data_IF_877494700934
#
_entry.id   IF_877494700934
#
_cell.length_a   1.000
_cell.length_b   1.000
_cell.length_c   1.000
_cell.angle_alpha   90.00
_cell.angle_beta   90.00
_cell.angle_gamma   90.00
#
_symmetry.space_group_name_H-M   'P 1'
#
loop_
_entity.id
_entity.type
_entity.pdbx_description
1 polymer ?
#
# COMPACT_ATOMS: atom_id res chain seq x y z
N UNK A 1 -17.01 27.31 -26.61
CA UNK A 1 -15.86 28.76 -26.62
C UNK A 1 -14.66 27.68 -25.32
N UNK A 2 -13.39 27.15 -26.02
CA UNK A 2 -12.43 26.77 -24.97
C UNK A 2 -11.68 27.51 -24.12
N UNK A 3 -11.82 27.46 -23.04
CA UNK A 3 -10.49 28.33 -22.20
C UNK A 3 -9.79 27.57 -21.79
N UNK A 4 -8.29 27.55 -22.05
CA UNK A 4 -6.80 26.58 -21.89
C UNK A 4 -6.76 27.11 -20.55
N UNK A 5 -6.20 26.33 -19.41
CA UNK A 5 -5.29 26.58 -18.29
C UNK A 5 -4.43 26.31 -18.68
N UNK A 6 -3.65 27.67 -17.53
CA UNK A 6 -2.37 27.72 -17.86
C UNK A 6 -1.40 26.95 -16.79
N UNK A 7 -0.21 26.09 -17.37
CA UNK A 7 0.45 25.69 -15.82
C UNK A 7 0.98 26.62 -15.05
N UNK A 8 1.03 26.27 -13.86
CA UNK A 8 2.36 27.05 -12.78
C UNK A 8 3.22 26.40 -12.42
N UNK A 9 4.40 27.62 -12.47
CA UNK A 9 5.58 26.72 -12.19
C UNK A 9 5.76 26.41 -10.36
N UNK A 10 5.91 25.53 -9.72
CA UNK A 10 6.46 25.67 -8.56
C UNK A 10 7.91 25.89 -8.48
N UNK A 11 8.21 26.70 -7.65
CA UNK A 11 9.71 27.11 -7.85
C UNK A 11 10.52 26.15 -6.94
N UNK A 12 11.49 25.67 -6.72
CA UNK A 12 12.10 24.90 -6.00
C UNK A 12 12.64 26.02 -4.64
N UNK A 13 12.54 25.10 -3.88
CA UNK A 13 13.47 25.98 -2.64
C UNK A 13 14.49 25.03 -2.04
N UNK A 14 15.77 25.04 -2.07
CA UNK A 14 17.08 24.42 -1.82
C UNK A 14 17.20 24.60 0.11
N UNK A 15 16.94 23.93 0.92
CA UNK A 15 17.44 24.16 2.40
C UNK A 15 18.49 23.49 2.54
N UNK A 16 19.74 23.52 2.70
CA UNK A 16 20.66 23.16 3.33
C UNK A 16 21.18 21.88 4.56
N UNK A 17 21.91 21.37 4.75
CA UNK A 17 22.11 20.57 5.79
C UNK A 17 23.42 20.86 6.35
N UNK A 18 23.14 20.98 7.55
CA UNK A 18 24.27 21.21 8.30
C UNK A 18 24.35 19.99 9.21
N UNK A 19 25.71 19.59 9.03
CA UNK A 19 26.62 18.03 9.54
C UNK A 19 26.69 19.02 11.08
N UNK A 20 26.40 18.09 11.92
CA UNK A 20 26.73 18.41 13.43
C UNK A 20 27.64 17.26 13.75
N UNK A 21 28.80 16.89 13.99
CA UNK A 21 29.81 15.95 14.02
C UNK A 21 29.96 16.10 16.12
N UNK A 22 29.79 14.91 16.88
CA UNK A 22 30.08 15.14 18.05
C UNK A 22 30.94 14.03 18.54
N UNK A 23 31.78 13.91 19.34
CA UNK A 23 33.03 13.19 19.39
C UNK A 23 32.35 12.40 20.61
N UNK A 24 33.41 11.19 20.83
CA UNK A 24 33.60 9.60 21.43
C UNK A 24 34.01 10.66 22.56
N UNK A 25 33.99 9.85 23.96
CA UNK A 25 34.21 9.54 25.09
C UNK A 25 34.29 8.16 25.84
N UNK A 26 35.56 7.32 25.78
CA UNK A 26 36.14 6.45 26.19
C UNK A 26 36.08 6.59 27.47
N UNK A 27 35.96 5.23 28.36
CA UNK A 27 36.51 5.54 29.70
C UNK A 27 36.47 3.58 30.01
N UNK A 28 37.62 3.35 30.50
CA UNK A 28 37.89 2.33 30.68
C UNK A 28 38.64 2.20 32.24
N UNK A 29 38.07 1.08 32.57
CA UNK A 29 38.61 0.96 34.57
C UNK A 29 38.08 -0.50 34.81
N UNK A 30 38.82 -1.59 34.93
CA UNK A 30 40.04 -1.78 35.36
C UNK A 30 39.80 -2.51 36.84
N UNK A 31 40.50 -3.82 36.51
CA UNK A 31 40.43 -4.66 37.70
C UNK A 31 39.60 -5.29 38.53
N UNK A 32 39.81 -6.45 38.76
CA UNK A 32 41.10 -7.13 39.53
C UNK A 32 40.24 -8.57 39.86
N UNK A 33 41.06 -9.73 39.92
CA UNK A 33 41.79 -11.31 39.85
C UNK A 33 41.06 -11.63 41.58
N UNK A 34 40.55 -12.92 41.67
CA UNK A 34 41.53 -13.88 42.70
C UNK A 34 40.35 -15.03 42.60
N UNK A 35 41.07 -16.13 42.12
CA UNK A 35 41.81 -17.40 42.63
C UNK A 35 40.16 -18.37 43.74
N UNK A 36 40.42 -19.41 43.89
CA UNK A 36 41.37 -20.90 43.36
C UNK A 36 40.01 -21.94 43.78
N UNK A 37 40.54 -23.27 42.58
CA UNK A 37 40.96 -24.52 43.20
C UNK A 37 39.23 -25.61 43.47
N UNK A 38 39.73 -26.60 42.61
CA UNK A 38 38.42 -28.14 42.83
C UNK A 38 38.78 -28.82 41.92
N UNK A 39 39.44 -29.13 41.40
CA UNK A 39 39.27 -30.36 40.20
C UNK A 39 38.81 -31.59 40.78
N UNK A 40 37.93 -32.12 39.97
CA UNK A 40 37.63 -33.95 40.02
C UNK A 40 37.42 -34.39 37.90
N UNK A 41 37.79 -35.11 37.69
CA UNK A 41 37.91 -35.63 36.36
C UNK A 41 36.55 -36.75 36.63
N UNK A 42 35.40 -36.65 35.37
CA UNK A 42 34.95 -37.85 35.33
C UNK A 42 35.05 -38.28 34.11
N UNK A 43 34.99 -39.57 33.16
CA UNK A 43 35.28 -39.84 32.12
C UNK A 43 34.11 -39.37 31.02
N UNK A 44 34.74 -39.24 29.24
CA UNK A 44 33.92 -38.79 28.40
C UNK A 44 32.89 -39.80 28.08
N UNK A 45 31.18 -39.22 28.01
CA UNK A 45 30.32 -39.44 27.41
C UNK A 45 30.19 -39.06 25.96
N UNK A 46 30.29 -39.73 24.89
CA UNK A 46 29.99 -39.48 23.49
C UNK A 46 29.36 -38.53 22.98
N UNK A 47 29.59 -37.53 22.03
CA UNK A 47 29.51 -36.45 21.23
C UNK A 47 28.04 -37.20 20.71
N UNK A 48 27.36 -35.92 21.11
CA UNK A 48 26.25 -35.27 19.92
C UNK A 48 26.34 -33.81 19.28
N UNK A 49 26.87 -34.07 18.00
CA UNK A 49 27.20 -32.61 17.44
C UNK A 49 25.75 -32.18 18.00
N UNK A 50 26.13 -31.00 18.23
CA UNK A 50 25.25 -29.52 18.71
C UNK A 50 25.10 -28.75 17.34
N UNK A 51 24.02 -28.49 16.65
CA UNK A 51 24.21 -27.44 15.41
C UNK A 51 25.57 -26.59 15.66
N UNK A 52 25.83 -26.19 15.03
CA UNK A 52 27.02 -24.74 14.77
C UNK A 52 26.47 -23.82 15.52
N UNK A 53 26.92 -23.03 15.79
CA UNK A 53 26.91 -21.66 16.79
C UNK A 53 26.94 -20.30 15.95
N UNK A 54 25.76 -20.27 15.54
CA UNK A 54 25.17 -18.83 14.60
C UNK A 54 23.67 -18.96 13.96
N UNK A 55 22.94 -20.48 13.64
CA UNK A 55 22.04 -20.24 12.97
C UNK A 55 20.83 -20.06 13.99
N UNK A 56 20.13 -18.63 14.34
CA UNK A 56 18.98 -18.44 14.57
C UNK A 56 18.22 -19.53 13.88
N UNK A 57 17.13 -19.90 15.01
CA UNK A 57 16.02 -20.63 14.22
C UNK A 57 15.30 -19.88 13.80
N UNK A 58 15.16 -20.24 11.75
CA UNK A 58 14.22 -19.46 11.74
C UNK A 58 12.40 -19.74 11.88
N UNK A 59 12.35 -18.68 12.70
CA UNK A 59 11.17 -18.17 13.36
C UNK A 59 10.27 -17.69 11.80
N UNK A 60 10.08 -17.92 10.72
CA UNK A 60 9.44 -18.07 9.66
C UNK A 60 7.87 -19.44 9.62
N UNK A 61 7.43 -18.66 9.50
CA UNK A 61 6.14 -19.84 9.80
C UNK A 61 6.23 -20.12 8.32
N UNK A 62 5.67 -21.54 8.10
CA UNK A 62 5.13 -21.82 7.15
C UNK A 62 4.24 -21.93 5.70
N UNK A 63 3.61 -21.03 6.76
CA UNK A 63 2.13 -20.24 5.64
C UNK A 63 1.55 -19.64 6.80
N UNK A 64 0.58 -18.80 6.18
CA UNK A 64 0.05 -17.44 7.01
C UNK A 64 -0.94 -18.20 8.50
N UNK A 65 -1.10 -17.59 9.28
CA UNK A 65 -2.03 -18.20 10.46
C UNK A 65 -3.50 -18.67 9.98
N UNK A 66 -4.29 -19.78 10.78
CA UNK A 66 -5.30 -19.83 11.20
C UNK A 66 -5.99 -18.75 10.87
N UNK A 67 -7.16 -18.27 10.57
CA UNK A 67 -8.08 -17.31 10.98
C UNK A 67 -9.57 -17.66 10.66
N UNK A 68 -10.21 -17.71 11.89
CA UNK A 68 -11.75 -17.93 12.28
C UNK A 68 -12.32 -16.84 11.66
N UNK A 69 -13.02 -16.61 10.62
CA UNK A 69 -13.72 -15.61 9.51
C UNK A 69 -14.11 -16.09 8.43
N UNK A 70 -14.95 -15.45 7.48
CA UNK A 70 -15.40 -15.97 6.06
C UNK A 70 -15.17 -15.50 5.49
N UNK A 71 -13.95 -14.45 5.16
CA UNK A 71 -12.99 -14.45 4.24
C UNK A 71 -12.02 -13.08 5.32
N UNK A 72 -10.79 -13.29 4.65
CA UNK A 72 -9.62 -12.44 4.77
C UNK A 72 -8.70 -11.99 3.73
N UNK A 73 -7.63 -11.47 3.89
CA UNK A 73 -6.79 -10.61 3.15
C UNK A 73 -5.27 -9.69 3.85
N UNK A 74 -4.28 -10.24 3.43
CA UNK A 74 -3.30 -9.38 3.71
C UNK A 74 -2.27 -8.67 3.10
N UNK A 75 -1.73 -7.65 3.44
CA UNK A 75 -1.17 -6.25 1.58
C UNK A 75 -0.48 -5.62 1.90
N UNK A 76 0.42 -5.48 1.43
CA UNK A 76 1.44 -4.97 1.62
C UNK A 76 0.93 -3.06 1.35
N UNK A 77 1.09 -2.56 2.01
CA UNK A 77 0.24 -0.94 1.82
C UNK A 77 0.94 -0.73 0.67
N UNK A 78 2.48 -0.44 0.90
CA UNK A 78 3.18 0.42 -0.27
C UNK A 78 3.01 0.22 -1.58
N UNK A 79 3.16 -1.33 -2.00
CA UNK A 79 3.13 -1.54 -3.23
C UNK A 79 1.56 -1.81 -3.72
N UNK A 80 0.42 -2.54 -2.90
CA UNK A 80 -0.56 -3.36 -2.99
C UNK A 80 -0.33 -4.64 -3.27
N UNK A 81 0.43 -5.14 -3.32
CA UNK A 81 1.36 -6.52 -3.01
C UNK A 81 -0.18 -7.35 -2.08
N UNK A 82 -0.39 -8.93 -3.24
CA UNK A 82 -1.39 -9.15 -1.50
C UNK A 82 -0.62 -10.45 -1.88
N UNK A 83 -0.26 -10.54 -0.18
CA UNK A 83 0.30 -11.63 0.11
C UNK A 83 -0.41 -12.83 1.06
N UNK A 84 -1.66 -12.60 1.27
CA UNK A 84 -1.90 -13.90 1.69
C UNK A 84 -3.60 -13.81 1.89
N UNK A 85 -4.31 -14.68 1.95
CA UNK A 85 -5.73 -14.50 2.33
C UNK A 85 -6.44 -15.98 1.42
N UNK A 86 -8.05 -15.89 2.42
CA UNK A 86 -8.89 -17.35 2.12
C UNK A 86 -10.20 -15.71 2.09
N UNK A 87 -10.81 -16.80 0.73
CA UNK A 87 -12.31 -16.22 0.13
C UNK A 87 -12.11 -14.70 -0.37
N UNK A 88 -10.64 -14.39 -0.75
CA UNK A 88 -10.59 -12.46 -0.71
C UNK A 88 -11.76 -12.01 -1.74
N UNK A 89 -11.94 -12.67 -2.36
CA UNK A 89 -13.02 -12.02 -3.48
C UNK A 89 -14.72 -12.29 -3.44
N UNK A 90 -14.99 -12.78 -2.17
CA UNK A 90 -16.28 -13.01 -1.73
C UNK A 90 -16.65 -11.92 -1.66
N UNK A 91 -18.05 -11.89 -1.66
CA UNK A 91 -18.89 -10.80 -1.43
C UNK A 91 -19.71 -10.65 -0.63
N UNK A 92 -19.40 -9.99 0.48
CA UNK A 92 -20.00 -10.42 1.88
C UNK A 92 -20.95 -9.08 2.62
N UNK A 93 -21.46 -8.51 3.49
CA UNK A 93 -21.79 -7.72 4.16
C UNK A 93 -20.93 -6.54 4.83
N UNK A 94 -20.64 -5.61 4.98
CA UNK A 94 -19.18 -4.85 5.35
C UNK A 94 -19.27 -4.38 6.36
N UNK A 95 -20.75 -4.09 6.89
CA UNK A 95 -20.96 -2.98 7.86
C UNK A 95 -20.18 -1.32 7.75
N UNK A 96 -19.83 -1.11 8.74
CA UNK A 96 -19.57 0.48 9.07
C UNK A 96 -17.88 0.37 8.59
N UNK A 97 -17.39 -0.50 8.16
CA UNK A 97 -16.17 -0.39 7.09
C UNK A 97 -16.61 0.31 5.69
N UNK A 98 -17.80 0.12 5.24
CA UNK A 98 -18.26 1.11 4.31
C UNK A 98 -17.97 2.52 4.47
N UNK A 99 -17.49 2.76 5.58
CA UNK A 99 -17.39 4.85 6.04
C UNK A 99 -16.40 4.90 5.59
N UNK A 100 -15.09 4.11 4.77
CA UNK A 100 -13.79 3.99 4.48
C UNK A 100 -13.85 4.82 3.25
N UNK A 101 -15.04 4.94 2.59
CA UNK A 101 -15.27 5.28 0.77
C UNK A 101 -16.36 6.51 0.80
N UNK A 102 -17.24 6.56 2.17
CA UNK A 102 -17.93 7.66 2.07
C UNK A 102 -16.57 8.34 3.19
N UNK A 103 -15.46 8.49 3.67
CA UNK A 103 -14.53 9.82 4.22
C UNK A 103 -13.97 9.69 2.42
N UNK A 104 -13.58 9.30 1.82
CA UNK A 104 -12.74 9.00 0.74
C UNK A 104 -13.57 10.50 0.11
N UNK A 105 -14.72 9.85 -0.43
CA UNK A 105 -15.16 11.15 -1.28
C UNK A 105 -15.64 11.89 -0.78
N UNK A 106 -15.71 12.49 0.19
CA UNK A 106 -15.88 13.52 0.82
C UNK A 106 -14.36 14.76 0.74
N UNK A 107 -13.36 13.82 0.26
CA UNK A 107 -12.61 14.34 0.68
C UNK A 107 -11.94 14.27 -0.96
N UNK A 108 -12.13 13.86 -2.14
CA UNK A 108 -11.71 13.85 -3.43
C UNK A 108 -13.07 15.13 -3.53
N UNK A 109 -13.96 15.00 -3.51
CA UNK A 109 -15.09 16.55 -4.00
C UNK A 109 -14.48 17.67 -3.76
N UNK A 110 -13.35 17.45 -2.60
CA UNK A 110 -12.61 19.23 -2.44
C UNK A 110 -13.23 20.25 -1.23
N UNK A 111 -14.51 19.30 -0.75
CA UNK A 111 -15.24 20.75 0.01
C UNK A 111 -13.79 21.38 1.21
N UNK A 112 -14.74 22.53 1.25
CA UNK A 112 -13.62 23.15 2.75
C UNK A 112 -14.18 22.40 4.18
N UNK A 113 -13.03 22.02 4.65
CA UNK A 113 -12.77 21.26 5.99
C UNK A 113 -13.81 21.88 7.07
N UNK A 114 -13.23 23.06 6.74
CA UNK A 114 -14.33 24.32 7.76
C UNK A 114 -15.51 24.74 7.81
N UNK A 115 -16.17 24.59 6.65
CA UNK A 115 -17.03 24.44 6.30
C UNK A 115 -18.04 24.19 7.49
N UNK A 116 -19.28 24.22 7.38
CA UNK A 116 -20.28 24.29 8.76
C UNK A 116 -21.69 23.50 7.96
N UNK A 117 -21.69 22.47 8.40
CA UNK A 117 -22.90 21.06 7.64
C UNK A 117 -23.69 21.53 8.96
N UNK A 118 -24.67 21.89 8.67
CA UNK A 118 -26.26 21.84 9.27
C UNK A 118 -26.65 20.18 9.39
N UNK A 119 -27.25 19.90 10.54
CA UNK A 119 -27.22 18.25 10.91
C UNK A 119 -29.02 18.20 10.72
N UNK A 120 -29.54 17.81 9.65
CA UNK A 120 -30.94 17.31 9.06
C UNK A 120 -31.91 16.39 10.02
N UNK A 121 -33.01 16.24 9.48
CA UNK A 121 -33.71 15.09 10.31
C UNK A 121 -33.71 13.97 9.91
N UNK A 122 -33.08 13.51 8.37
CA UNK A 122 -32.14 12.28 8.06
C UNK A 122 -31.15 11.86 9.24
N UNK A 123 -30.04 12.79 9.60
CA UNK A 123 -29.43 12.45 9.70
C UNK A 123 -29.41 12.16 11.46
N UNK A 124 -30.25 13.37 11.72
CA UNK A 124 -30.40 12.99 13.20
C UNK A 124 -31.55 11.94 14.13
N UNK A 125 -32.25 11.18 13.03
CA UNK A 125 -32.92 10.28 13.10
C UNK A 125 -32.28 8.58 13.37
N UNK A 126 -30.58 9.17 13.01
CA UNK A 126 -30.05 7.67 13.74
C UNK A 126 -29.39 7.77 14.75
N UNK A 127 -30.03 8.98 15.98
CA UNK A 127 -29.11 9.15 17.21
C UNK A 127 -30.38 7.76 17.92
N UNK A 128 -29.90 7.60 18.94
CA UNK A 128 -30.98 6.16 19.83
C UNK A 128 -30.91 5.16 18.78
N UNK A 129 -30.49 4.72 18.11
CA UNK A 129 -30.85 3.78 17.15
C UNK A 129 -30.18 2.54 17.77
N UNK A 130 -29.57 1.17 17.05
CA UNK A 130 -28.70 0.84 17.60
C UNK A 130 -27.64 0.69 16.58
N UNK A 131 -27.15 1.58 15.59
CA UNK A 131 -26.29 1.91 15.08
C UNK A 131 -25.61 3.13 15.40
N UNK A 132 -24.34 2.53 16.05
CA UNK A 132 -23.08 3.87 15.96
C UNK A 132 -23.81 4.87 15.95
N UNK A 133 -23.72 6.07 16.89
CA UNK A 133 -23.89 7.50 16.33
C UNK A 133 -23.13 8.47 17.51
N UNK A 134 -22.91 9.51 17.11
CA UNK A 134 -22.82 10.22 18.21
C UNK A 134 -23.35 11.70 18.96
N UNK A 135 -24.76 11.46 18.70
CA UNK A 135 -25.51 12.15 19.07
C UNK A 135 -25.94 13.33 18.51
N UNK A 136 -25.96 13.56 17.35
CA UNK A 136 -26.01 14.90 16.54
C UNK A 136 -27.40 15.54 16.49
N UNK A 137 -27.71 16.55 17.18
CA UNK A 137 -29.11 17.14 17.14
C UNK A 137 -29.44 17.96 15.37
N UNK A 138 -30.60 17.95 15.76
CA UNK A 138 -31.28 18.91 14.59
C UNK A 138 -31.00 19.98 14.55
N UNK A 139 -30.02 20.87 13.61
CA UNK A 139 -30.50 22.12 12.99
C UNK A 139 -28.47 22.32 14.09
N UNK A 140 -28.21 21.79 14.60
CA UNK A 140 -26.61 21.74 15.19
C UNK A 140 -25.67 21.73 13.66
N UNK A 141 -24.81 22.92 14.16
CA UNK A 141 -23.80 23.08 13.23
C UNK A 141 -22.44 22.58 13.58
N UNK A 142 -22.12 21.57 12.88
CA UNK A 142 -20.83 20.89 12.86
C UNK A 142 -19.58 20.87 11.19
N UNK A 143 -18.65 21.23 11.63
CA UNK A 143 -17.23 21.24 10.87
C UNK A 143 -17.22 20.04 10.00
N UNK A 144 -16.94 19.80 8.63
CA UNK A 144 -16.57 18.67 7.95
C UNK A 144 -15.89 17.88 8.27
N UNK A 145 -14.48 18.07 8.86
CA UNK A 145 -13.27 17.88 9.21
C UNK A 145 -14.12 17.38 10.77
N UNK A 146 -14.79 17.71 11.67
CA UNK A 146 -15.75 17.27 12.79
C UNK A 146 -16.23 15.87 12.17
N UNK A 147 -16.74 16.25 11.21
CA UNK A 147 -18.06 15.05 10.65
C UNK A 147 -17.06 13.99 10.16
N UNK A 148 -16.13 13.97 9.74
CA UNK A 148 -15.08 12.94 9.28
C UNK A 148 -14.77 12.32 10.45
N UNK A 149 -14.06 13.19 11.58
CA UNK A 149 -13.34 12.24 12.82
C UNK A 149 -14.87 11.59 13.31
N UNK A 150 -15.92 11.85 13.79
CA UNK A 150 -17.31 11.64 13.71
C UNK A 150 -17.67 10.05 13.15
N UNK A 151 -17.24 10.31 12.02
CA UNK A 151 -17.69 9.19 11.12
C UNK A 151 -16.71 7.80 11.23
N UNK A 152 -15.36 8.31 11.26
CA UNK A 152 -14.25 7.13 11.43
C UNK A 152 -13.84 6.73 12.92
N UNK A 153 -14.10 7.76 13.77
CA UNK A 153 -13.58 6.81 14.96
C UNK A 153 -14.61 6.30 16.26
N UNK A 154 -15.48 6.61 15.98
CA UNK A 154 -16.47 6.13 16.94
C UNK A 154 -17.67 5.60 15.82
N UNK A 155 -17.20 5.46 14.63
CA UNK A 155 -18.21 4.96 13.41
C UNK A 155 -19.84 5.59 13.78
N UNK A 156 -19.90 7.05 13.79
CA UNK A 156 -21.32 7.42 13.53
C UNK A 156 -22.08 7.50 12.04
N UNK A 157 -23.17 6.86 12.34
CA UNK A 157 -23.84 6.54 11.53
C UNK A 157 -24.63 8.12 11.31
N UNK A 158 -24.91 9.16 12.38
CA UNK A 158 -25.36 10.09 12.08
C UNK A 158 -24.65 11.29 11.41
N UNK A 159 -23.33 10.86 11.95
CA UNK A 159 -21.93 11.79 11.16
C UNK A 159 -21.98 11.31 9.37
N UNK A 160 -21.77 10.42 9.31
CA UNK A 160 -21.77 9.71 8.18
C UNK A 160 -22.93 10.42 7.24
N UNK A 161 -23.90 10.26 7.37
CA UNK A 161 -25.51 10.44 6.75
C UNK A 161 -25.57 12.60 6.56
N UNK A 162 -24.97 13.27 7.67
CA UNK A 162 -24.68 14.33 7.44
C UNK A 162 -23.64 15.06 6.10
N UNK A 163 -22.58 13.79 6.33
CA UNK A 163 -21.15 14.46 5.33
C UNK A 163 -22.24 13.69 3.82
N UNK A 164 -23.16 13.04 3.48
CA UNK A 164 -23.71 12.11 2.56
C UNK A 164 -24.56 12.97 1.85
N UNK A 165 -25.30 13.89 2.56
CA UNK A 165 -26.48 14.87 2.48
C UNK A 165 -25.37 15.71 2.09
N UNK A 166 -24.27 16.45 2.79
CA UNK A 166 -23.95 17.98 2.91
C UNK A 166 -23.03 17.64 1.14
N UNK A 167 -22.24 16.51 0.69
CA UNK A 167 -21.78 16.00 -0.25
C UNK A 167 -22.35 15.86 -1.46
N UNK A 168 -23.67 15.16 -1.48
CA UNK A 168 -24.59 15.32 -2.88
C UNK A 168 -25.37 15.98 -2.75
N UNK A 169 -25.28 16.86 -2.53
CA UNK A 169 -26.40 18.47 -2.81
C UNK A 169 -27.99 17.93 -2.21
N UNK A 170 -27.49 17.52 -0.86
CA UNK A 170 -28.77 17.96 -0.02
C UNK A 170 -29.83 16.12 -0.52
N UNK A 171 -28.59 15.50 -1.10
CA UNK A 171 -29.16 13.86 -1.59
C UNK A 171 -28.26 12.53 -1.13
N UNK A 172 -28.63 11.71 -0.26
CA UNK A 172 -27.92 11.01 0.23
C UNK A 172 -27.93 9.98 -1.22
N UNK A 173 -29.34 9.44 -2.14
CA UNK A 173 -28.68 8.83 -2.92
C UNK A 173 -27.81 9.58 -3.90
N UNK A 174 -27.63 10.84 -4.31
CA UNK A 174 -26.40 11.17 -5.09
C UNK A 174 -24.87 10.98 -4.81
N UNK A 175 -25.08 11.16 -3.07
CA UNK A 175 -24.01 10.36 -2.68
C UNK A 175 -23.50 8.96 -3.01
N UNK A 176 -24.47 8.00 -2.53
CA UNK A 176 -24.04 6.86 -2.76
C UNK A 176 -24.06 6.61 -4.02
N UNK A 177 -24.25 7.05 -5.29
CA UNK A 177 -23.78 7.64 -6.79
C UNK A 177 -22.50 7.44 -7.06
N UNK A 178 -22.24 8.54 -6.43
CA UNK A 178 -20.41 9.09 -6.34
C UNK A 178 -19.87 7.92 -5.57
N UNK A 179 -19.92 7.19 -4.52
CA UNK A 179 -19.33 6.34 -3.99
C UNK A 179 -19.48 4.82 -4.64
N UNK A 180 -20.44 4.14 -5.56
CA UNK A 180 -20.32 3.30 -6.83
C UNK A 180 -19.90 3.85 -8.05
N UNK A 181 -19.32 5.45 -8.41
CA UNK A 181 -18.91 5.71 -9.33
C UNK A 181 -17.55 5.51 -9.06
N UNK A 182 -16.47 6.14 -7.70
CA UNK A 182 -15.43 5.98 -7.42
C UNK A 182 -15.45 4.42 -7.17
N UNK A 183 -15.97 3.57 -6.53
CA UNK A 183 -15.60 2.35 -6.42
C UNK A 183 -15.32 1.25 -7.94
N UNK A 184 -16.19 1.86 -9.12
CA UNK A 184 -15.79 1.59 -10.23
C UNK A 184 -14.82 2.33 -10.80
N UNK A 185 -14.17 3.46 -10.80
CA UNK A 185 -12.91 4.37 -11.29
C UNK A 185 -11.74 3.80 -10.50
N UNK A 186 -11.91 2.63 -9.18
CA UNK A 186 -10.94 2.07 -8.68
C UNK A 186 -10.85 0.57 -9.10
N UNK A 187 -11.83 0.31 -9.80
CA UNK A 187 -11.74 -1.02 -10.23
C UNK A 187 -12.25 -2.07 -9.11
N UNK A 188 -12.82 -1.90 -7.97
CA UNK A 188 -13.38 -2.88 -7.25
C UNK A 188 -14.68 -3.41 -7.31
N UNK A 189 -14.40 -4.60 -8.43
CA UNK A 189 -15.66 -5.29 -8.60
C UNK A 189 -16.14 -5.93 -7.94
N UNK A 190 -16.16 -6.37 -6.75
CA UNK A 190 -16.74 -6.76 -5.84
C UNK A 190 -17.22 -6.23 -4.87
N UNK A 191 -17.05 -5.05 -5.24
CA UNK A 191 -18.14 -3.70 -4.22
C UNK A 191 -19.34 -3.24 -4.48
N UNK A 192 -20.37 -2.92 -3.80
CA UNK A 192 -21.13 -2.04 -4.31
C UNK A 192 -21.82 -1.45 -2.81
N UNK A 193 -22.42 -0.04 -3.34
CA UNK A 193 -22.81 1.04 -1.37
C UNK A 193 -24.17 1.31 -2.36
N UNK A 194 -25.21 1.03 -1.03
CA UNK A 194 -26.26 1.44 -0.90
C UNK A 194 -26.45 2.66 0.30
N UNK A 195 -26.28 2.77 0.70
CA UNK A 195 -25.67 3.28 2.29
C UNK A 195 -24.68 4.18 2.49
N UNK A 196 -23.76 5.20 2.93
CA UNK A 196 -23.04 5.99 3.23
C UNK A 196 -22.72 5.32 4.65
N UNK A 197 -23.06 4.87 5.45
CA UNK A 197 -22.77 3.97 6.66
C UNK A 197 -22.40 2.38 6.60
N UNK A 198 -22.58 1.74 5.96
CA UNK A 198 -22.84 0.53 5.66
C UNK A 198 -24.00 -0.15 6.17
N UNK A 199 -24.99 0.19 6.17
CA UNK A 199 -26.46 -0.52 6.92
C UNK A 199 -26.77 -2.04 6.08
N UNK A 200 -27.42 -2.48 6.87
CA UNK A 200 -27.90 -4.02 6.30
C UNK A 200 -29.05 -4.07 5.21
N UNK A 201 -28.08 -3.71 4.34
CA UNK A 201 -29.24 -4.28 2.88
C UNK A 201 -28.63 -5.20 2.06
N UNK A 202 -29.51 -5.85 1.19
CA UNK A 202 -28.90 -7.05 0.03
C UNK A 202 -27.69 -6.59 -0.78
N UNK A 203 -27.90 -5.24 -1.24
CA UNK A 203 -26.91 -4.55 -2.43
C UNK A 203 -25.48 -3.90 -1.58
N UNK A 204 -25.40 -4.02 -0.26
CA UNK A 204 -24.30 -3.27 0.37
C UNK A 204 -23.12 -4.59 0.57
N UNK A 205 -22.42 -4.49 -0.34
CA UNK A 205 -20.92 -5.86 0.07
C UNK A 205 -19.83 -4.92 -0.26
N UNK A 206 -18.80 -5.68 0.28
CA UNK A 206 -17.56 -5.61 -0.72
C UNK A 206 -17.03 -7.33 -0.56
N UNK A 207 -15.42 -7.06 -0.89
CA UNK A 207 -14.39 -7.95 -0.44
C UNK A 207 -12.98 -7.96 -0.02
N UNK A 208 -12.99 -8.80 0.81
CA UNK A 208 -11.38 -8.44 1.33
C UNK A 208 -10.40 -7.84 0.66
N UNK A 209 -10.12 -8.03 -0.57
CA UNK A 209 -9.61 -7.49 -1.49
C UNK A 209 -9.56 -6.22 -1.89
N UNK A 210 -10.92 -5.61 -1.95
CA UNK A 210 -11.40 -4.35 -2.72
C UNK A 210 -11.45 -3.56 -1.93
N UNK A 211 -11.51 -4.17 -0.11
CA UNK A 211 -11.28 -3.37 1.06
C UNK A 211 -9.97 -3.21 0.97
N UNK A 212 -8.99 -3.80 1.22
CA UNK A 212 -7.92 -3.60 0.95
C UNK A 212 -7.49 -2.48 0.36
N UNK A 213 -7.64 -2.55 -1.16
CA UNK A 213 -6.99 -1.86 -1.82
C UNK A 213 -7.79 -0.23 -2.24
N UNK A 214 -9.02 -0.16 -1.19
CA UNK A 214 -9.74 1.01 -1.01
C UNK A 214 -9.39 1.73 0.34
N UNK A 215 -8.64 0.75 1.04
CA UNK A 215 -7.99 1.53 1.94
C UNK A 215 -6.37 1.96 2.37
N UNK A 216 -6.31 1.19 1.34
CA UNK A 216 -4.63 1.55 0.42
C UNK A 216 -4.85 3.04 -0.39
N UNK A 217 -5.46 3.11 -0.81
CA UNK A 217 -6.02 4.43 -1.57
C UNK A 217 -6.40 5.85 -0.43
N UNK A 218 -7.60 5.14 0.61
CA UNK A 218 -7.63 6.17 1.49
C UNK A 218 -6.58 6.86 2.30
N UNK A 219 -5.65 5.50 2.93
CA UNK A 219 -4.49 6.41 3.84
C UNK A 219 -3.59 6.69 3.22
N UNK A 220 -3.28 7.26 1.67
CA UNK A 220 -2.63 8.11 0.58
C UNK A 220 -3.08 9.17 0.97
N UNK A 221 -4.24 9.72 1.46
CA UNK A 221 -4.97 11.33 2.06
C UNK A 221 -4.20 11.47 3.68
N UNK A 222 -3.10 12.42 3.82
CA UNK A 222 -2.85 12.69 5.70
C UNK A 222 -4.15 12.97 6.49
N UNK A 223 -5.16 13.42 5.76
CA UNK A 223 -6.11 13.61 6.99
C UNK A 223 -7.38 12.39 7.42
N UNK A 224 -7.02 11.44 6.75
CA UNK A 224 -7.48 10.05 6.68
C UNK A 224 -6.68 9.52 7.54
N UNK A 225 -5.58 9.10 7.49
CA UNK A 225 -4.92 8.35 8.02
C UNK A 225 -4.63 8.94 9.91
N UNK A 226 -4.25 10.22 10.01
CA UNK A 226 -4.15 10.30 11.17
C UNK A 226 -5.85 10.80 11.66
N UNK A 227 -6.87 10.76 11.42
CA UNK A 227 -8.05 10.55 12.19
C UNK A 227 -8.01 9.03 12.51
N UNK A 228 -7.80 8.12 11.52
CA UNK A 228 -7.97 6.79 12.08
C UNK A 228 -7.09 6.02 12.56
N UNK A 229 -5.94 6.48 12.70
CA UNK A 229 -4.76 6.11 13.89
C UNK A 229 -5.07 7.06 15.21
N UNK A 230 -6.20 7.89 15.70
CA UNK A 230 -6.23 8.61 16.51
C UNK A 230 -7.22 7.66 17.44
N UNK A 231 -6.61 7.57 18.88
CA UNK A 231 -7.69 6.79 19.86
C UNK A 231 -8.67 7.36 20.41
N UNK A 232 -8.61 8.69 20.76
CA UNK A 232 -9.58 9.12 21.21
C UNK A 232 -9.51 11.12 20.60
N UNK A 233 -10.71 11.11 20.38
CA UNK A 233 -10.72 12.57 20.02
C UNK A 233 -12.15 13.18 20.22
N UNK A 234 -12.26 14.98 20.10
CA UNK A 234 -13.59 15.74 20.86
C UNK A 234 -13.50 16.30 19.26
N UNK A 235 -14.81 16.42 19.30
CA UNK A 235 -15.14 17.61 18.09
C UNK A 235 -16.17 18.42 18.76
N UNK A 236 -16.40 19.40 17.89
CA UNK A 236 -17.01 20.48 18.24
C UNK A 236 -18.38 20.90 17.54
N UNK A 237 -19.55 21.17 18.23
CA UNK A 237 -20.74 21.80 17.62
C UNK A 237 -20.53 23.23 17.97
N UNK A 238 -21.73 24.09 17.33
CA UNK A 238 -21.90 25.13 17.97
C UNK A 238 -22.30 25.59 19.42
N UNK A 239 -22.76 23.84 20.13
CA UNK A 239 -23.46 24.77 21.23
C UNK A 239 -22.65 23.31 22.36
N UNK A 240 -21.83 22.69 21.78
CA UNK A 240 -21.01 21.43 22.79
C UNK A 240 -19.80 21.07 21.91
N UNK A 241 -18.83 20.45 23.60
CA UNK A 241 -18.21 19.20 22.78
C UNK A 241 -18.43 17.96 22.53
N UNK A 242 -18.38 16.68 22.33
CA UNK A 242 -18.53 15.63 22.20
C UNK A 242 -17.03 14.79 21.91
N UNK A 243 -17.12 14.02 23.31
CA UNK A 243 -15.94 13.36 23.80
C UNK A 243 -16.05 11.57 23.03
N UNK A 244 -15.00 10.61 22.24
CA UNK A 244 -15.43 9.66 21.92
C UNK A 244 -14.16 9.05 21.88
N UNK A 245 -14.07 7.70 21.90
CA UNK A 245 -12.91 6.89 21.43
C UNK A 245 -13.31 6.26 20.11
N UNK A 246 -12.38 5.42 20.00
CA UNK A 246 -12.09 4.96 18.75
C UNK A 246 -12.53 3.37 18.66
N UNK A 247 -13.12 3.09 17.58
CA UNK A 247 -13.56 1.64 17.84
C UNK A 247 -12.76 0.40 18.02
N UNK A 248 -11.49 0.95 16.78
CA UNK A 248 -10.20 0.00 16.95
C UNK A 248 -9.26 -0.44 18.19
N UNK A 249 -9.49 -1.29 18.73
CA UNK A 249 -9.03 -1.60 20.05
C UNK A 249 -7.59 -1.79 19.54
N UNK A 250 -7.00 -1.98 18.43
CA UNK A 250 -5.37 -2.42 18.09
C UNK A 250 -4.64 -1.16 18.52
N UNK A 251 -5.13 -0.08 18.46
CA UNK A 251 -4.52 1.08 18.42
C UNK A 251 -4.20 1.51 20.14
N UNK A 252 -5.06 0.61 21.00
CA UNK A 252 -4.14 0.59 22.29
C UNK A 252 -3.46 -0.77 22.72
N UNK A 253 -4.26 -1.77 21.84
CA UNK A 253 -3.35 -2.87 22.65
C UNK A 253 -2.49 -3.42 21.64
N UNK A 254 -2.22 -2.66 20.15
CA UNK A 254 -1.15 -3.13 19.11
C UNK A 254 -0.20 -1.84 19.15
N UNK A 255 0.53 -2.21 19.79
CA UNK A 255 2.08 -0.69 19.06
C UNK A 255 1.92 0.00 18.05
N UNK A 256 2.11 -1.14 17.29
CA UNK A 256 2.37 -0.67 15.75
C UNK A 256 0.61 -0.64 14.83
N UNK A 257 0.00 -0.45 15.07
CA UNK A 257 -1.26 -0.33 14.84
C UNK A 257 -1.47 0.95 13.97
N UNK A 258 -1.89 1.81 13.23
CA UNK A 258 -2.47 2.78 12.56
C UNK A 258 -3.14 3.15 12.07
N UNK A 259 -4.30 2.10 12.45
CA UNK A 259 -6.18 2.88 11.77
C UNK A 259 -6.35 1.16 11.88
N UNK A 260 -7.97 0.71 11.42
CA UNK A 260 -8.53 1.80 10.11
C UNK A 260 -9.83 1.62 10.40
N UNK A 261 -10.38 0.42 10.71
CA UNK A 261 -12.14 0.75 10.48
C UNK A 261 -12.66 -0.52 11.10
N UNK A 262 -13.78 -0.66 12.31
CA UNK A 262 -14.19 -1.67 12.54
C UNK A 262 -16.37 -1.32 11.32
N UNK A 263 -16.20 -2.98 11.44
CA UNK A 263 -17.83 -2.71 11.01
C UNK A 263 -18.24 -4.04 12.05
N UNK A 264 -19.82 -3.71 12.45
CA UNK A 264 -20.20 -4.59 13.18
C UNK A 264 -22.05 -4.40 12.70
N UNK A 265 -23.15 -5.55 11.81
CA UNK A 265 -24.24 -5.27 11.74
C UNK A 265 -24.42 -6.96 12.10
N UNK A 266 -25.93 -7.49 12.39
CA UNK A 266 -26.28 -8.74 12.63
C UNK A 266 -25.99 -9.24 11.48
N UNK A 267 -25.84 -9.12 9.90
CA UNK A 267 -26.05 -9.70 8.79
C UNK A 267 -23.97 -9.60 8.64
N UNK A 268 -23.31 -8.57 8.94
CA UNK A 268 -22.15 -8.76 8.64
C UNK A 268 -20.69 -9.17 9.60
N UNK A 269 -21.21 -9.47 10.69
CA UNK A 269 -20.46 -10.07 11.92
C UNK A 269 -19.88 -9.27 12.33
N UNK A 270 -18.80 -9.45 12.55
CA UNK A 270 -17.50 -8.55 12.92
C UNK A 270 -16.35 -7.98 12.23
N UNK A 271 -16.05 -7.53 11.21
CA UNK A 271 -15.20 -7.08 10.53
C UNK A 271 -14.35 -6.07 10.63
N UNK A 272 -13.02 -5.62 10.30
CA UNK A 272 -12.01 -5.43 10.67
C UNK A 272 -10.99 -4.73 9.73
N UNK A 273 -10.88 -3.90 9.07
CA UNK A 273 -9.94 -3.25 8.39
C UNK A 273 -9.18 -2.84 9.30
N UNK A 274 -7.24 -2.96 9.65
CA UNK A 274 -6.36 -2.48 10.18
C UNK A 274 -5.29 -2.16 9.24
N UNK A 275 -4.27 -1.49 10.07
CA UNK A 275 -3.32 -0.94 8.84
C UNK A 275 -1.95 -0.84 10.42
N UNK A 276 -1.06 -1.49 9.69
CA UNK A 276 0.23 -1.08 11.26
C UNK A 276 1.41 -0.60 10.18
N UNK A 277 2.54 -0.15 10.71
CA UNK A 277 3.61 0.03 10.50
C UNK A 277 4.56 0.06 11.66
N UNK A 278 5.93 -0.63 11.14
CA UNK A 278 6.94 -1.16 11.71
C UNK A 278 8.09 -0.95 11.31
N UNK A 279 9.42 -0.53 10.91
CA UNK A 279 10.86 -0.76 10.84
C UNK A 279 10.65 -0.10 8.90
N UNK A 280 10.27 0.45 8.53
CA UNK A 280 9.61 1.10 7.28
C UNK A 280 8.82 0.12 6.50
N UNK A 281 8.53 -0.75 7.47
CA UNK A 281 7.03 -1.77 6.34
C UNK A 281 5.73 -1.53 7.24
N UNK A 282 4.76 -1.54 6.03
CA UNK A 282 3.42 -1.22 6.34
C UNK A 282 2.65 -2.37 5.56
N UNK A 283 1.40 -2.82 6.31
CA UNK A 283 0.96 -3.61 5.75
C UNK A 283 -0.73 -3.83 6.24
N UNK A 284 -1.92 -4.02 5.77
CA UNK A 284 -3.84 -3.78 5.60
C UNK A 284 -3.86 -5.11 5.84
N UNK A 285 -4.44 -5.30 6.86
CA UNK A 285 -5.61 -6.54 7.11
C UNK A 285 -6.78 -6.74 6.97
N UNK A 286 -7.54 -7.38 5.97
CA UNK A 286 -8.96 -7.24 6.13
C UNK A 286 -9.63 -8.71 6.38
N UNK A 287 -10.42 -8.27 7.54
CA UNK A 287 -10.89 -10.08 8.54
C UNK A 287 -12.90 -8.97 8.38
N UNK A 288 -13.56 -10.38 7.59
CA UNK A 288 -14.81 -9.69 7.54
C UNK A 288 -15.09 -11.77 7.96
N UNK A 289 -16.49 -11.06 8.53
CA UNK A 289 -17.25 -12.04 9.13
C UNK A 289 -16.59 -13.25 10.53
N UNK A 290 -15.97 -12.32 10.65
CA UNK A 290 -15.50 -13.03 12.35
C UNK A 290 -16.67 -13.06 13.16
N UNK A 291 -16.57 -14.09 13.83
CA UNK A 291 -17.51 -14.65 14.93
C UNK A 291 -18.10 -13.59 15.94
N UNK A 292 -16.74 -13.09 16.31
CA UNK A 292 -17.52 -12.17 17.49
C UNK A 292 -16.21 -11.00 17.31
N UNK A 293 -16.03 -9.82 18.37
CA UNK A 293 -15.24 -9.03 18.25
C UNK A 293 -14.05 -9.06 18.55
N UNK A 294 -13.53 -9.56 19.77
CA UNK A 294 -12.54 -10.34 19.99
C UNK A 294 -11.47 -11.06 19.29
N UNK A 295 -12.17 -11.97 18.35
CA UNK A 295 -11.81 -12.72 17.09
C UNK A 295 -11.00 -11.98 16.15
N UNK A 296 -12.04 -10.81 15.82
CA UNK A 296 -11.65 -9.65 14.65
C UNK A 296 -9.97 -9.07 15.19
N UNK A 297 -9.75 -8.80 15.93
CA UNK A 297 -8.70 -7.85 16.68
C UNK A 297 -7.50 -9.23 16.98
N UNK A 298 -7.98 -10.07 17.06
CA UNK A 298 -6.85 -11.28 17.26
C UNK A 298 -5.96 -12.06 15.88
N UNK A 299 -7.42 -11.87 15.21
CA UNK A 299 -7.37 -12.22 13.73
C UNK A 299 -6.29 -11.15 12.64
N UNK A 300 -6.58 -9.98 13.05
CA UNK A 300 -6.01 -8.96 12.36
C UNK A 300 -4.68 -8.64 13.01
N UNK A 301 -4.15 -8.66 14.19
CA UNK A 301 -3.05 -9.14 14.82
C UNK A 301 -1.95 -9.90 14.37
N UNK A 302 -2.66 -11.34 14.19
CA UNK A 302 -1.68 -12.57 13.63
C UNK A 302 -1.80 -12.40 11.96
N UNK A 303 -2.49 -11.43 11.66
CA UNK A 303 -2.45 -11.45 9.93
C UNK A 303 -1.55 -10.21 10.23
N UNK A 304 -1.06 -8.80 10.95
CA UNK A 304 0.08 -8.22 10.55
C UNK A 304 1.14 -8.46 10.84
N UNK A 305 1.22 -9.29 12.38
CA UNK A 305 2.41 -10.03 12.06
C UNK A 305 3.03 -11.10 11.27
N UNK A 306 2.59 -11.75 10.80
CA UNK A 306 2.46 -12.41 10.01
C UNK A 306 3.41 -11.66 9.08
N UNK A 307 2.64 -10.77 8.47
CA UNK A 307 3.68 -9.77 7.22
C UNK A 307 5.09 -9.22 7.71
N UNK A 308 5.23 -8.97 9.18
CA UNK A 308 6.24 -8.38 9.67
C UNK A 308 7.07 -9.49 9.76
N UNK A 309 6.65 -10.95 10.54
CA UNK A 309 7.73 -11.70 10.52
C UNK A 309 8.33 -12.29 8.87
N UNK A 310 7.26 -12.27 7.98
CA UNK A 310 7.66 -13.51 6.96
C UNK A 310 8.09 -12.59 5.79
N UNK A 311 8.32 -11.43 5.73
CA UNK A 311 7.98 -10.69 4.50
C UNK A 311 9.42 -9.43 4.88
N UNK A 312 10.23 -9.43 4.31
CA UNK A 312 11.78 -8.78 4.31
C UNK A 312 11.35 -7.74 3.19
N UNK A 313 11.50 -6.44 3.46
CA UNK A 313 11.29 -4.93 2.28
C UNK A 313 13.17 -5.32 1.37
N UNK A 314 12.51 -5.03 -0.16
CA UNK A 314 14.04 -5.31 -0.67
C UNK A 314 13.93 -4.19 -1.73
N UNK A 315 14.94 -3.83 -2.09
CA UNK A 315 15.46 -3.26 -3.43
C UNK A 315 15.02 -4.23 -4.64
N UNK A 316 13.71 -4.32 -5.25
CA UNK A 316 13.61 -4.82 -6.61
C UNK A 316 14.10 -4.54 -8.07
N UNK A 317 14.23 -3.13 -7.98
CA UNK A 317 15.33 -3.00 -8.88
C UNK A 317 16.05 -1.20 -8.90
N UNK A 318 17.11 -1.73 -8.85
CA UNK A 318 18.04 -0.24 -8.70
C UNK A 318 18.12 0.98 -9.86
N UNK A 319 17.77 1.73 -9.32
CA UNK A 319 18.25 3.03 -10.42
C UNK A 319 19.73 3.21 -10.33
N UNK A 320 20.00 3.56 -12.05
CA UNK A 320 20.71 3.36 -12.03
C UNK A 320 21.87 1.91 -12.53
N UNK A 321 21.39 1.27 -11.92
CA UNK A 321 21.70 -0.02 -12.47
C UNK A 321 21.20 -0.55 -14.37
N UNK A 322 22.57 -1.34 -14.97
CA UNK A 322 21.81 -1.72 -16.16
C UNK A 322 21.12 -3.34 -16.06
N UNK A 323 19.64 -3.08 -16.87
CA UNK A 323 19.31 -4.21 -17.13
C UNK A 323 19.44 -4.45 -18.45
N UNK A 324 19.49 -3.90 -19.05
CA UNK A 324 19.44 -4.31 -21.25
C UNK A 324 20.75 -3.64 -22.08
N UNK A 325 21.72 -4.18 -22.85
CA UNK A 325 22.63 -3.79 -23.34
C UNK A 325 21.94 -4.27 -24.74
N UNK A 326 21.63 -2.90 -26.00
CA UNK A 326 21.25 -3.57 -26.92
C UNK A 326 22.47 -2.79 -28.05
N UNK A 327 22.34 -3.33 -29.23
CA UNK A 327 23.35 -3.05 -30.72
C UNK A 327 22.64 -1.85 -31.10
N UNK A 328 23.70 -0.65 -31.23
CA UNK A 328 23.24 0.22 -32.06
C UNK A 328 23.29 0.14 -33.72
N UNK A 329 22.18 1.22 -34.50
CA UNK A 329 21.76 0.62 -35.55
C UNK A 329 22.51 0.97 -36.37
N UNK A 330 23.13 -0.19 -37.50
CA UNK A 330 23.87 0.02 -38.10
C UNK A 330 25.52 0.05 -37.71
N UNK A 331 25.76 -0.15 -36.34
CA UNK A 331 26.47 -0.70 -35.61
C UNK A 331 26.69 -1.74 -34.53
N UNK A 332 26.62 -2.76 -35.05
CA UNK A 332 26.85 -4.28 -34.13
C UNK A 332 27.29 -4.39 -32.69
N UNK A 333 28.63 -3.56 -33.15
CA UNK A 333 29.96 -3.90 -31.70
C UNK A 333 29.59 -2.59 -31.26
N UNK A 334 28.85 -2.03 -31.32
CA UNK A 334 28.69 -0.94 -30.11
C UNK A 334 27.13 -1.19 -29.86
N UNK A 335 27.62 -1.05 -28.81
CA UNK A 335 25.71 -1.32 -27.38
C UNK A 335 25.51 0.13 -26.70
N UNK A 336 24.45 0.16 -26.37
CA UNK A 336 23.84 1.44 -25.76
C UNK A 336 23.56 0.43 -24.56
N UNK A 337 23.75 1.11 -22.95
CA UNK A 337 22.88 0.32 -22.03
C UNK A 337 22.39 1.08 -21.59
N UNK A 338 20.94 0.39 -21.06
CA UNK A 338 19.81 0.98 -20.79
C UNK A 338 19.49 0.56 -19.14
N UNK A 339 19.61 2.00 -18.35
CA UNK A 339 19.51 1.52 -16.59
C UNK A 339 18.31 1.82 -16.57
N UNK A 340 17.97 1.21 -15.34
CA UNK A 340 16.58 2.12 -14.46
C UNK A 340 16.83 3.23 -13.98
N UNK A 341 15.84 3.83 -14.45
CA UNK A 341 15.79 5.53 -13.99
C UNK A 341 15.32 5.60 -12.90
N UNK A 342 14.27 4.93 -12.04
CA UNK A 342 14.00 4.80 -10.24
C UNK A 342 14.12 3.34 -10.09
N UNK A 343 14.23 3.33 -8.33
CA UNK A 343 13.99 2.21 -7.35
C UNK A 343 12.84 1.81 -7.77
N UNK A 344 12.59 0.47 -7.31
CA UNK A 344 11.18 -0.57 -7.21
C UNK A 344 11.62 -0.75 -6.03
N UNK A 345 11.27 -0.58 -5.30
CA UNK A 345 11.25 -1.45 -3.49
C UNK A 345 10.05 -2.31 -3.10
N UNK A 346 9.92 -3.57 -2.46
CA UNK A 346 8.83 -4.26 -2.51
C UNK A 346 9.10 -5.51 -1.45
N UNK A 347 7.83 -5.79 -0.80
CA UNK A 347 8.39 -6.91 0.43
C UNK A 347 8.25 -8.12 -0.53
N UNK A 348 9.14 -8.90 -0.19
CA UNK A 348 9.38 -10.80 -0.24
C UNK A 348 9.42 -11.26 0.44
N UNK A 349 9.01 -12.79 0.65
CA UNK A 349 8.60 -13.58 1.39
C UNK A 349 9.85 -14.63 1.15
N UNK A 350 10.18 -15.43 2.04
CA UNK A 350 11.25 -16.79 1.88
C UNK A 350 11.50 -17.56 0.11
N UNK A 351 9.67 -17.76 0.27
CA UNK A 351 9.44 -18.81 -0.70
C UNK A 351 9.05 -17.66 -2.33
N UNK A 352 9.02 -16.34 -2.11
CA UNK A 352 9.07 -15.75 -3.31
C UNK A 352 9.30 -15.87 -4.46
N UNK A 353 8.70 -15.78 -5.72
CA UNK A 353 9.13 -15.94 -6.71
C UNK A 353 8.89 -14.48 -7.99
N UNK A 354 10.73 -13.98 -7.52
CA UNK A 354 10.52 -12.42 -8.13
C UNK A 354 11.07 -12.77 -9.87
N UNK A 355 10.24 -11.53 -10.60
CA UNK A 355 10.92 -12.10 -12.27
C UNK A 355 10.48 -10.36 -12.30
N UNK A 356 11.46 -10.27 -13.24
CA UNK A 356 12.25 -8.90 -14.10
C UNK A 356 11.54 -9.10 -15.16
N UNK A 357 10.82 -8.31 -15.78
CA UNK A 357 10.44 -8.29 -17.22
C UNK A 357 10.96 -7.01 -17.92
N UNK A 358 12.40 -7.12 -18.95
CA UNK A 358 12.51 -6.18 -19.96
C UNK A 358 12.26 -5.82 -21.07
N UNK A 359 10.94 -4.48 -21.49
CA UNK A 359 10.74 -4.38 -22.75
C UNK A 359 11.49 -3.37 -23.29
N UNK A 360 11.69 -3.29 -24.29
CA UNK A 360 12.26 -2.20 -25.43
C UNK A 360 11.61 -2.23 -26.27
N UNK A 361 11.33 -0.90 -27.28
CA UNK A 361 11.33 -0.77 -28.55
C UNK A 361 11.99 -1.84 -29.43
N UNK A 362 11.45 -2.64 -30.70
CA UNK A 362 11.87 -3.64 -31.86
C UNK A 362 13.50 -2.86 -32.34
N UNK A 363 13.44 -1.76 -32.70
CA UNK A 363 13.88 -0.78 -33.15
C UNK A 363 14.70 0.07 -32.21
N UNK A 364 16.15 0.34 -32.03
CA UNK A 364 16.00 2.08 -31.64
C UNK A 364 16.16 2.87 -32.56
N UNK A 365 16.00 3.78 -31.97
CA UNK A 365 16.01 5.62 -32.38
C UNK A 365 17.18 5.84 -33.05
N UNK A 366 17.47 6.06 -34.53
CA UNK A 366 19.02 6.68 -34.71
C UNK A 366 19.66 7.22 -34.02
N UNK A 367 19.39 8.16 -33.21
CA UNK A 367 20.25 8.58 -31.82
C UNK A 367 19.23 8.62 -31.22
N UNK A 368 19.97 8.98 -29.54
CA UNK A 368 19.02 9.31 -28.30
C UNK A 368 20.11 9.84 -27.54
N UNK A 369 19.86 10.82 -26.78
CA UNK A 369 20.51 11.57 -25.58
C UNK A 369 20.94 10.49 -24.40
N UNK A 370 21.76 11.21 -23.57
CA UNK A 370 21.80 10.22 -22.29
C UNK A 370 20.47 10.75 -21.96
N UNK A 371 20.08 10.08 -20.86
CA UNK A 371 18.82 9.50 -19.92
C UNK A 371 17.08 9.94 -20.81
N UNK A 372 17.81 9.72 -21.99
CA UNK A 372 16.41 9.12 -23.21
C UNK A 372 15.79 7.87 -22.48
N UNK A 373 14.61 7.46 -22.49
CA UNK A 373 13.80 6.64 -22.42
C UNK A 373 13.67 5.34 -23.96
N UNK A 374 14.08 4.20 -23.35
CA UNK A 374 14.25 3.46 -24.63
C UNK A 374 13.97 2.08 -24.44
N UNK A 375 12.78 2.39 -23.34
CA UNK A 375 12.30 0.68 -22.60
C UNK A 375 12.09 1.06 -21.45
N UNK A 376 11.22 0.25 -20.74
CA UNK A 376 10.71 0.04 -19.35
C UNK A 376 11.40 -1.74 -18.36
N UNK A 377 11.51 -1.55 -17.55
CA UNK A 377 11.68 -3.25 -16.38
C UNK A 377 10.52 -2.85 -15.61
N UNK A 378 9.60 -3.86 -15.52
CA UNK A 378 8.55 -4.31 -14.34
C UNK A 378 9.56 -5.35 -13.73
N UNK A 379 8.81 -5.25 -12.38
CA UNK A 379 8.88 -6.34 -11.37
C UNK A 379 7.57 -7.27 -10.79
N UNK A 380 7.33 -8.35 -11.30
CA UNK A 380 6.47 -9.35 -10.36
C UNK A 380 6.95 -9.81 -9.63
N UNK A 381 5.79 -10.41 -8.23
CA UNK A 381 5.91 -11.23 -7.14
C UNK A 381 4.98 -12.55 -7.01
N UNK A 382 5.56 -13.71 -7.46
CA UNK A 382 4.69 -14.26 -7.59
C UNK A 382 3.30 -14.33 -8.64
N UNK A 383 3.62 -13.59 -9.71
CA UNK A 383 3.19 -13.03 -11.22
C UNK A 383 2.31 -11.87 -10.36
N UNK A 384 1.97 -11.13 -10.00
CA UNK A 384 1.57 -9.81 -9.30
C UNK A 384 2.57 -8.62 -9.90
N UNK A 385 2.40 -7.73 -10.57
CA UNK A 385 3.32 -6.66 -10.68
C UNK A 385 2.97 -5.78 -9.42
N UNK A 386 4.53 -5.28 -9.35
CA UNK A 386 4.71 -4.55 -8.20
C UNK A 386 4.65 -3.37 -8.27
N UNK A 387 5.74 -3.39 -9.54
CA UNK A 387 6.09 -1.87 -10.17
C UNK A 387 6.95 -2.00 -11.65
N UNK A 388 7.84 -0.77 -12.05
CA UNK A 388 7.90 -0.69 -13.19
C UNK A 388 9.18 0.67 -12.88
N UNK A 389 10.31 0.31 -13.74
CA UNK A 389 11.04 2.03 -14.28
C UNK A 389 11.38 1.61 -15.61
N UNK A 390 11.31 3.40 -16.16
CA UNK A 390 11.76 3.34 -17.30
C UNK A 390 12.97 3.12 -17.60
N UNK A 391 13.62 2.70 -18.21
CA UNK A 391 14.83 2.21 -19.24
C UNK A 391 15.39 2.93 -19.86
N UNK A 392 16.23 3.90 -19.21
CA UNK A 392 17.01 5.47 -20.23
C UNK A 392 18.47 4.70 -20.55
N UNK A 393 19.12 5.39 -21.53
CA UNK A 393 20.40 5.59 -22.09
C UNK A 393 21.32 6.31 -21.08
N UNK A 394 22.23 5.24 -20.66
CA UNK A 394 23.16 5.77 -19.51
C UNK A 394 23.74 6.64 -20.56
N UNK A 395 24.56 6.42 -21.98
CA UNK A 395 25.42 7.40 -22.42
C UNK A 395 24.31 7.64 -23.56
N UNK A 396 24.69 8.79 -24.32
CA UNK A 396 23.75 9.51 -25.58
C UNK A 396 24.74 8.56 -26.84
N UNK A 397 23.86 8.37 -28.23
CA UNK A 397 24.47 7.75 -29.12
C UNK A 397 24.00 8.82 -30.12
N UNK A 398 24.92 9.28 -31.09
CA UNK A 398 24.60 9.48 -32.74
C UNK A 398 24.31 8.82 -33.25
N UNK A 399 23.71 9.56 -34.81
CA UNK A 399 22.75 8.74 -35.46
C UNK A 399 24.45 7.86 -36.45
N UNK A 400 24.27 6.58 -36.94
CA UNK A 400 25.10 6.37 -37.60
C UNK A 400 25.59 6.89 -39.14
N UNK A 401 26.45 6.63 -39.11
CA UNK A 401 27.79 7.70 -40.62
C UNK A 401 26.79 7.04 -41.89
N UNK A 402 27.24 7.61 -42.94
CA UNK A 402 27.07 7.32 -44.27
C UNK A 402 27.61 5.67 -44.42
N UNK A 403 29.00 5.83 -43.75
CA UNK A 403 29.15 4.60 -44.13
C UNK A 403 29.27 3.54 -43.04
N UNK A 404 29.41 3.80 -42.18
CA UNK A 404 28.43 2.57 -41.22
C UNK A 404 27.69 1.72 -41.64
N UNK A 405 26.34 2.82 -42.13
CA UNK A 405 24.83 2.16 -43.29
C UNK A 405 25.64 1.22 -44.21
N UNK A 406 26.73 1.57 -45.34
CA UNK A 406 27.07 0.96 -46.45
C UNK A 406 28.21 -0.13 -45.60
N UNK A 407 28.40 0.02 -44.91
CA UNK A 407 29.79 -0.97 -44.24
C UNK A 407 28.24 -2.46 -44.01
N UNK A 408 28.03 -1.75 -43.26
CA UNK A 408 26.31 -2.98 -42.71
C UNK A 408 25.89 -3.34 -43.92
N UNK A 409 25.87 -2.80 -44.56
CA UNK A 409 24.66 -3.38 -45.43
C UNK A 409 25.75 -3.97 -46.49
N UNK A 410 26.36 -3.90 -46.89
CA UNK A 410 27.55 -4.71 -47.72
C UNK A 410 28.11 -5.75 -47.19
N UNK A 411 28.07 -5.84 -45.55
CA UNK A 411 28.63 -6.87 -44.87
C UNK A 411 27.17 -8.01 -45.05
N UNK A 412 26.07 -7.57 -44.58
CA UNK A 412 24.92 -8.53 -44.50
C UNK A 412 24.48 -9.15 -45.82
N UNK A 413 24.81 -8.51 -47.05
CA UNK A 413 24.68 -8.80 -48.45
C UNK A 413 25.83 -9.82 -48.68
N UNK A 414 27.40 -9.85 -47.90
CA UNK A 414 28.33 -10.76 -48.63
C UNK A 414 27.97 -11.90 -47.33
N UNK A 415 27.34 -11.76 -46.05
CA UNK A 415 27.15 -13.25 -45.05
C UNK A 415 26.01 -14.12 -46.11
N UNK A 416 24.90 -13.51 -47.14
CA UNK A 416 23.68 -13.87 -47.41
C UNK A 416 24.26 -14.66 -48.58
N UNK A 417 25.35 -13.88 -49.40
CA UNK A 417 26.25 -14.87 -50.51
C UNK A 417 26.56 -15.78 -50.11
N UNK A 418 27.28 -16.07 -48.90
CA UNK A 418 28.62 -16.83 -48.39
C UNK A 418 27.53 -18.23 -48.61
N UNK A 419 26.67 -17.46 -47.34
CA UNK A 419 25.76 -18.84 -46.98
C UNK A 419 24.71 -19.27 -47.92
N UNK A 420 24.54 -18.60 -49.90
CA UNK A 420 23.92 -19.38 -50.77
C UNK A 420 24.88 -20.37 -51.07
N UNK A 421 26.16 -19.81 -51.15
CA UNK A 421 27.40 -20.32 -52.04
C UNK A 421 27.74 -21.91 -50.90
N UNK A 422 27.38 -22.08 -49.84
CA UNK A 422 27.45 -22.89 -48.57
C UNK A 422 26.37 -23.93 -49.23
N UNK A 423 24.89 -23.11 -48.70
CA UNK A 423 23.80 -24.27 -49.48
C UNK A 423 23.72 -24.60 -50.37
N UNK A 424 24.31 -24.72 -51.37
CA UNK A 424 24.66 -25.14 -52.71
C UNK A 424 25.48 -26.45 -52.66
N UNK A 425 26.92 -26.48 -51.70
CA UNK A 425 27.35 -27.76 -51.46
C UNK A 425 26.83 -28.89 -50.35
N UNK A 426 25.73 -28.90 -50.32
CA UNK A 426 25.29 -29.80 -49.09
C UNK A 426 24.68 -30.25 -49.87
#
# INVERSE_FOLDING_TARGET
>A
MRRGFGLAKINSIKSGVALLSLALLLVVSGGTSLDAAGAQEGPPESGASGPPPGSTPDTRASGPPQIEAEAWALVDEQSGLYLAGENPDEQLPMGSVNKIMTALVVLEEGVDLDEEVTISEEAESYVGTTYSNVGLILGERVTVRDLLAATLIPSGTDAAYALAEHVGDGSVGNFVEMMNDEASAMGLEDTNFETPAGLDTTGNYSSARDLAALTRVALQDPLIAEIVDTADATISTQNREIEFSNTNQLLTTYPPATGVKTGTTPQAGANLVASAEANDESYISVVLGADDSEERFRASEALLEYGFTNYDRESLINGGEVYEELPLPYRPDETVELAAAEDVIGVVGADSEVERRVTTEDELPPSAAAGEELGEVEVLIDGQRVGESPLVAQEGYEEASLWDRISYTAGGLLERAQEAVTGIFV
#
